data_IF_220990618710
#
_entry.id   IF_220990618710
#
_cell.length_a   1.000
_cell.length_b   1.000
_cell.length_c   1.000
_cell.angle_alpha   90.00
_cell.angle_beta   90.00
_cell.angle_gamma   90.00
#
_symmetry.space_group_name_H-M   'P 1'
#
loop_
_entity.id
_entity.type
_entity.pdbx_description
1 polymer ?
#
# COMPACT_ATOMS: atom_id res chain seq x y z
N UNK A 1 10.00 -9.57 7.52
CA UNK A 1 11.14 -8.14 8.60
C UNK A 1 10.33 -7.49 9.20
N UNK A 2 10.41 -7.52 10.90
CA UNK A 2 10.05 -6.51 11.25
C UNK A 2 10.09 -5.26 11.19
N UNK A 3 9.69 -3.97 11.09
CA UNK A 3 10.63 -2.84 11.27
C UNK A 3 11.19 -2.46 12.35
N UNK A 4 12.30 -1.58 12.07
CA UNK A 4 13.08 -1.27 13.17
C UNK A 4 12.94 0.00 13.28
N UNK A 5 11.77 0.75 12.30
CA UNK A 5 11.32 2.10 13.06
C UNK A 5 10.04 2.57 12.10
N UNK A 6 9.27 2.88 12.87
CA UNK A 6 7.88 3.13 12.22
C UNK A 6 7.40 4.87 12.29
N UNK A 7 7.18 5.40 11.01
CA UNK A 7 6.96 6.39 10.85
C UNK A 7 6.27 7.44 10.46
N UNK A 8 5.02 7.69 12.11
CA UNK A 8 3.64 8.44 12.34
C UNK A 8 3.65 9.67 11.65
N UNK A 9 2.76 10.20 11.43
CA UNK A 9 2.04 11.73 11.77
C UNK A 9 2.16 12.36 13.46
N UNK A 10 1.92 13.25 13.85
CA UNK A 10 2.17 13.94 15.53
C UNK A 10 0.97 13.51 15.77
N UNK A 11 -0.19 12.84 15.89
CA UNK A 11 -1.44 12.32 16.44
C UNK A 11 -0.98 11.80 17.64
N UNK A 12 -1.51 12.17 18.56
CA UNK A 12 -1.83 11.66 20.09
C UNK A 12 -2.29 10.41 20.40
N UNK A 13 -2.72 9.74 19.63
CA UNK A 13 -3.07 8.60 19.50
C UNK A 13 -1.92 7.42 19.05
N UNK A 14 -1.35 7.67 18.69
CA UNK A 14 0.05 6.77 17.99
C UNK A 14 1.12 6.14 19.39
N UNK A 15 1.49 7.30 20.63
CA UNK A 15 2.48 6.61 20.96
C UNK A 15 1.60 5.48 21.96
N UNK A 16 0.59 5.92 22.34
CA UNK A 16 -0.61 4.57 22.90
C UNK A 16 -0.53 3.16 22.56
N UNK A 17 -0.99 3.91 20.88
CA UNK A 17 -1.27 2.08 19.92
C UNK A 17 0.42 1.61 19.75
N UNK A 18 1.09 2.26 19.76
CA UNK A 18 2.58 1.40 19.57
C UNK A 18 2.99 0.85 21.00
N UNK A 19 2.82 1.20 22.31
CA UNK A 19 2.71 0.25 23.41
C UNK A 19 2.01 -0.92 23.48
N UNK A 20 0.70 -0.23 23.19
CA UNK A 20 -0.09 -1.82 22.68
C UNK A 20 0.69 -2.95 22.21
N UNK A 21 0.82 -2.63 20.61
CA UNK A 21 1.56 -3.15 19.97
C UNK A 21 2.77 -3.92 20.33
N UNK A 22 3.85 -3.70 21.26
CA UNK A 22 4.47 -3.80 21.69
C UNK A 22 4.19 -4.97 22.78
N UNK A 23 3.28 -4.88 23.38
CA UNK A 23 2.99 -5.61 24.72
C UNK A 23 2.14 -6.65 23.83
N UNK A 24 1.33 -6.41 22.88
CA UNK A 24 0.92 -7.73 22.40
C UNK A 24 1.55 -8.43 21.44
N UNK A 25 3.02 -7.90 21.38
CA UNK A 25 3.90 -8.49 20.43
C UNK A 25 3.79 -8.64 18.82
N UNK A 26 2.66 -7.90 18.20
CA UNK A 26 2.52 -7.53 17.42
C UNK A 26 3.85 -6.67 16.65
N UNK A 27 4.33 -6.30 17.36
CA UNK A 27 5.80 -5.45 16.80
C UNK A 27 6.68 -6.23 17.47
N UNK A 28 7.91 -5.78 17.45
CA UNK A 28 9.28 -5.63 18.10
C UNK A 28 9.17 -4.68 19.46
N UNK A 29 9.55 -5.32 20.44
CA UNK A 29 9.90 -3.76 21.56
C UNK A 29 11.01 -3.11 21.28
N UNK A 30 11.49 -3.39 20.13
CA UNK A 30 12.81 -2.52 20.14
C UNK A 30 12.56 -1.58 18.31
N UNK A 31 11.74 -1.99 17.87
CA UNK A 31 10.83 -1.34 16.75
C UNK A 31 10.38 0.34 17.64
N UNK A 32 11.32 1.46 16.98
CA UNK A 32 10.86 2.87 17.14
C UNK A 32 10.07 3.81 16.72
N UNK A 33 9.04 4.46 17.42
CA UNK A 33 8.42 5.15 16.77
C UNK A 33 9.23 6.97 16.27
N UNK A 34 8.80 7.30 14.93
CA UNK A 34 9.07 8.42 14.40
C UNK A 34 8.65 9.36 14.39
N UNK A 35 8.36 10.91 14.66
CA UNK A 35 7.39 11.11 14.30
C UNK A 35 7.91 12.47 13.16
N UNK A 36 7.80 12.19 12.04
CA UNK A 36 8.16 13.19 10.86
C UNK A 36 7.14 13.68 9.79
N UNK A 37 7.30 15.23 9.91
CA UNK A 37 6.43 15.91 8.83
C UNK A 37 6.76 15.70 7.88
N UNK A 38 7.74 15.86 7.34
CA UNK A 38 8.56 15.78 5.97
C UNK A 38 7.81 14.36 5.69
N UNK A 39 9.13 12.81 6.30
CA UNK A 39 8.48 11.93 6.06
C UNK A 39 7.48 11.19 5.89
N UNK A 40 6.04 11.98 6.46
CA UNK A 40 4.52 11.84 6.41
C UNK A 40 4.27 12.27 4.73
N UNK A 41 4.33 13.32 4.57
CA UNK A 41 4.31 13.87 3.02
C UNK A 41 5.02 12.37 2.00
N UNK A 42 5.47 11.56 2.12
CA UNK A 42 5.55 10.70 1.32
C UNK A 42 4.59 9.45 1.18
N UNK A 43 4.12 9.56 2.33
CA UNK A 43 2.95 8.37 2.59
C UNK A 43 1.62 9.18 2.13
N UNK A 44 1.43 10.26 2.39
CA UNK A 44 0.67 11.36 2.04
C UNK A 44 0.26 11.79 0.42
N UNK A 45 1.65 11.03 0.00
CA UNK A 45 1.68 11.30 -1.83
C UNK A 45 1.31 9.91 -2.44
N UNK A 46 1.71 8.74 -1.70
CA UNK A 46 1.29 7.46 -2.16
C UNK A 46 -0.56 7.52 -1.48
N UNK A 47 -0.66 8.06 -0.81
CA UNK A 47 -2.17 8.31 -0.69
C UNK A 47 -2.88 9.18 -2.04
N UNK A 48 -1.84 10.22 -2.65
CA UNK A 48 -3.27 10.73 -3.76
C UNK A 48 -3.43 9.93 -4.85
N UNK A 49 -2.70 8.71 -4.92
CA UNK A 49 -2.91 7.78 -6.10
C UNK A 49 -4.10 7.04 -6.11
N UNK A 50 -4.19 6.71 -5.02
CA UNK A 50 -5.88 5.93 -4.60
C UNK A 50 -6.48 6.84 -4.54
N UNK A 51 -6.46 8.40 -4.24
CA UNK A 51 -7.61 9.23 -3.74
C UNK A 51 -8.03 9.16 -5.04
N UNK A 52 -7.08 9.70 -6.25
CA UNK A 52 -7.47 10.07 -7.62
C UNK A 52 -8.33 9.42 -8.35
N UNK A 53 -7.79 7.63 -8.09
CA UNK A 53 -8.65 6.95 -8.54
C UNK A 53 -10.15 6.76 -8.26
N UNK A 54 -10.27 6.82 -6.30
CA UNK A 54 -11.52 6.49 -5.89
C UNK A 54 -12.42 7.48 -6.13
N UNK A 55 -12.02 8.88 -5.92
CA UNK A 55 -12.43 10.16 -5.92
C UNK A 55 -13.60 10.48 -6.68
N UNK A 56 -13.52 9.99 -8.18
CA UNK A 56 -15.28 10.02 -9.09
C UNK A 56 -15.69 8.69 -8.99
N UNK A 57 -15.55 7.65 -7.78
CA UNK A 57 -16.10 6.62 -8.27
C UNK A 57 -17.51 6.90 -7.21
N UNK A 58 -17.60 8.14 -6.26
CA UNK A 58 -18.27 8.19 -5.43
C UNK A 58 -17.89 7.74 -3.98
N UNK A 59 -16.66 7.29 -3.84
CA UNK A 59 -16.65 6.01 -2.69
C UNK A 59 -17.21 4.58 -2.74
N UNK A 60 -17.08 4.46 -1.45
CA UNK A 60 -17.39 2.52 -1.74
C UNK A 60 -18.58 2.84 -0.91
N UNK A 61 -19.58 1.60 -1.93
CA UNK A 61 -21.14 1.12 -0.70
C UNK A 61 -20.36 0.34 0.18
N UNK A 62 -19.99 -0.62 0.19
CA UNK A 62 -19.83 -1.17 1.20
C UNK A 62 -18.38 -1.98 1.82
N UNK A 63 -17.32 -2.29 2.75
CA UNK A 63 -16.42 -2.09 3.15
C UNK A 63 -15.84 -3.72 2.51
N UNK A 64 -16.66 -4.99 2.01
CA UNK A 64 -16.32 -5.74 1.24
C UNK A 64 -15.82 -5.14 -0.20
N UNK A 65 -16.92 -4.39 -1.21
CA UNK A 65 -16.31 -3.76 -2.18
C UNK A 65 -15.07 -2.87 -1.86
N UNK A 66 -15.17 -2.27 -1.26
CA UNK A 66 -13.78 -1.42 -0.63
C UNK A 66 -12.65 -1.94 -0.57
N UNK A 67 -12.65 -3.39 -0.21
CA UNK A 67 -11.07 -4.16 0.57
C UNK A 67 -11.12 -4.26 -0.85
N UNK A 68 -11.72 -4.96 -1.48
CA UNK A 68 -11.93 -5.98 -3.19
C UNK A 68 -11.42 -4.75 -4.17
N UNK A 69 -11.78 -3.46 -4.18
CA UNK A 69 -11.30 -2.29 -5.03
C UNK A 69 -10.08 -1.64 -4.81
N UNK A 70 -9.22 -1.81 -3.57
CA UNK A 70 -8.38 -1.23 -3.11
C UNK A 70 -7.06 -2.31 -3.47
N UNK A 71 -7.66 -3.53 -3.17
CA UNK A 71 -6.43 -4.51 -3.59
C UNK A 71 -6.80 -4.53 -5.23
N UNK A 72 -7.22 -4.62 -5.72
CA UNK A 72 -7.23 -4.81 -7.42
C UNK A 72 -6.03 -3.43 -7.69
N UNK A 73 -6.03 -2.39 -7.18
CA UNK A 73 -5.44 -0.90 -7.65
C UNK A 73 -4.20 -0.97 -7.02
N UNK A 74 -3.88 -1.50 -6.11
CA UNK A 74 -2.51 -2.30 -5.31
C UNK A 74 -1.85 -3.38 -6.15
N UNK A 75 -2.64 -4.25 -6.56
CA UNK A 75 -1.96 -5.64 -7.67
C UNK A 75 -1.86 -4.53 -8.76
N UNK A 76 -2.74 -4.06 -9.65
CA UNK A 76 -2.12 -2.65 -10.94
C UNK A 76 -1.02 -1.97 -10.68
N UNK A 77 -0.81 -1.60 -9.13
CA UNK A 77 0.50 -0.68 -8.88
C UNK A 77 1.62 -1.53 -8.99
N UNK A 78 1.76 -3.02 -8.36
CA UNK A 78 2.75 -3.64 -8.35
C UNK A 78 3.06 -4.05 -9.48
N UNK A 79 2.22 -4.91 -10.50
CA UNK A 79 2.85 -4.88 -12.25
C UNK A 79 3.33 -3.73 -12.43
N UNK A 80 2.75 -2.53 -12.43
CA UNK A 80 3.50 -1.19 -13.17
C UNK A 80 5.00 -1.08 -12.93
N UNK A 81 5.29 -1.04 -11.25
CA UNK A 81 6.20 -1.06 -10.64
C UNK A 81 7.45 -2.22 -10.91
N UNK A 82 6.81 -3.12 -11.51
CA UNK A 82 7.87 -4.34 -12.05
C UNK A 82 8.08 -5.10 -10.40
N UNK A 83 7.28 -5.35 -9.47
CA UNK A 83 7.21 -5.83 -8.08
C UNK A 83 7.57 -7.19 -8.75
N UNK A 84 6.34 -7.86 -9.65
CA UNK A 84 6.78 -9.45 -9.59
C UNK A 84 7.13 -9.56 -10.72
N UNK A 85 7.75 -11.18 -10.51
CA UNK A 85 8.86 -11.40 -10.97
C UNK A 85 8.61 -11.48 -13.07
N UNK A 86 9.59 -11.62 -13.37
CA UNK A 86 9.44 -11.56 -14.65
C UNK A 86 8.84 -10.19 -15.48
N UNK A 87 7.98 -9.07 -14.50
CA UNK A 87 7.92 -7.98 -15.03
C UNK A 87 8.80 -7.12 -14.91
N UNK A 88 8.97 -6.36 -16.11
CA UNK A 88 10.34 -5.16 -16.24
C UNK A 88 9.52 -3.59 -15.96
N UNK A 89 10.12 -3.04 -14.62
CA UNK A 89 9.37 -2.05 -14.25
C UNK A 89 9.13 -0.65 -15.68
N UNK A 90 7.81 -0.63 -15.85
CA UNK A 90 7.51 0.58 -16.29
C UNK A 90 7.39 -0.13 -18.63
N UNK A 91 7.80 -1.27 -18.50
CA UNK A 91 7.29 -2.24 -20.17
C UNK A 91 6.24 -2.56 -20.11
N UNK A 92 5.74 -2.16 -20.85
CA UNK A 92 4.01 -2.20 -21.16
C UNK A 92 3.82 -3.39 -21.62
N UNK A 93 4.90 -4.21 -22.70
CA UNK A 93 5.24 -5.06 -23.15
C UNK A 93 4.96 -6.48 -22.17
N UNK A 94 6.13 -6.44 -20.94
CA UNK A 94 6.02 -7.52 -19.77
C UNK A 94 4.66 -7.40 -19.14
N UNK A 95 3.88 -6.36 -18.99
CA UNK A 95 2.81 -5.83 -18.08
C UNK A 95 2.01 -6.52 -19.07
N UNK A 96 1.73 -6.01 -20.02
CA UNK A 96 0.45 -6.92 -20.99
C UNK A 96 0.40 -8.70 -21.13
N UNK A 97 1.50 -9.37 -21.54
CA UNK A 97 1.88 -10.43 -21.67
C UNK A 97 1.46 -11.31 -20.07
N UNK A 98 2.01 -10.52 -18.81
CA UNK A 98 1.49 -11.21 -17.54
C UNK A 98 0.39 -10.90 -17.46
N UNK A 99 -0.88 -9.97 -17.83
CA UNK A 99 -1.69 -10.18 -17.88
C UNK A 99 -2.58 -10.67 -18.75
N UNK A 100 -2.17 -11.02 -19.51
CA UNK A 100 -2.52 -12.01 -20.91
C UNK A 100 -2.40 -13.55 -19.67
N UNK A 101 -1.45 -13.82 -19.55
CA UNK A 101 -1.13 -14.90 -19.05
C UNK A 101 -1.74 -15.23 -17.76
N UNK A 102 -2.69 -14.43 -16.73
CA UNK A 102 -3.29 -14.04 -15.47
C UNK A 102 -4.72 -14.93 -16.05
N UNK A 103 -5.25 -13.90 -17.27
CA UNK A 103 -6.43 -14.10 -17.74
C UNK A 103 -7.14 -15.41 -18.81
N UNK A 104 -5.60 -16.17 -18.65
CA UNK A 104 -5.97 -17.08 -20.00
C UNK A 104 -6.32 -16.62 -21.25
N UNK A 105 -6.33 -15.10 -21.38
CA UNK A 105 -6.52 -14.84 -23.02
C UNK A 105 -5.51 -14.46 -23.71
N UNK A 106 -5.63 -15.81 -24.68
CA UNK A 106 -4.83 -16.31 -25.47
C UNK A 106 -5.50 -15.14 -26.96
N UNK A 107 -4.47 -14.36 -27.17
CA UNK A 107 -3.85 -13.75 -28.12
C UNK A 107 -3.95 -14.44 -29.56
#
# INVERSE_FOLDING_TARGET
QAPGVITVDKNAAYPAAIETLKDDETIDKKTELRQSKYLNNMIEQDHRNIKRIVKPMMGFRTFNSARRTLRGIEAMNMIRKGQLQGIVAGSSVSQARFIEAIFGIVA
#
